data_IF_312623266511
#
_entry.id   IF_312623266511
#
_cell.length_a   1.000
_cell.length_b   1.000
_cell.length_c   1.000
_cell.angle_alpha   90.00
_cell.angle_beta   90.00
_cell.angle_gamma   90.00
#
_symmetry.space_group_name_H-M   'P 1'
#
loop_
_entity.id
_entity.type
_entity.pdbx_description
1 polymer ?
#
# COMPACT_ATOMS: atom_id res chain seq x y z
N UNK A 1 2.33 -58.71 -35.62
CA UNK A 1 1.98 -56.95 -34.79
C UNK A 1 2.40 -57.33 -33.80
N UNK A 2 3.89 -56.24 -32.64
CA UNK A 2 3.59 -56.38 -31.58
C UNK A 2 2.74 -55.20 -31.34
N UNK A 3 1.60 -55.66 -29.84
CA UNK A 3 1.55 -54.32 -29.07
C UNK A 3 2.16 -53.33 -29.15
N UNK A 4 2.02 -52.16 -29.18
CA UNK A 4 2.92 -50.75 -28.37
C UNK A 4 2.56 -50.53 -27.10
N UNK A 5 3.31 -50.95 -26.00
CA UNK A 5 3.04 -50.28 -24.68
C UNK A 5 3.37 -48.94 -24.73
N UNK A 6 2.12 -48.21 -24.40
CA UNK A 6 1.96 -47.07 -23.77
C UNK A 6 1.77 -46.75 -22.56
N UNK A 7 3.67 -46.03 -22.26
CA UNK A 7 3.93 -45.56 -21.17
C UNK A 7 3.22 -44.15 -20.65
N UNK A 8 2.68 -44.33 -19.65
CA UNK A 8 2.04 -42.90 -18.94
C UNK A 8 2.82 -41.53 -19.07
N UNK A 9 3.46 -41.24 -19.64
CA UNK A 9 4.47 -40.54 -20.30
C UNK A 9 4.01 -39.35 -21.71
N UNK A 10 2.98 -40.06 -22.35
CA UNK A 10 2.26 -39.19 -23.72
C UNK A 10 1.87 -38.01 -23.00
N UNK A 11 2.45 -36.99 -22.20
CA UNK A 11 2.25 -35.99 -22.49
C UNK A 11 1.17 -35.20 -23.16
N UNK A 12 0.63 -34.83 -22.07
CA UNK A 12 -0.69 -33.77 -22.61
C UNK A 12 0.20 -32.34 -23.15
N UNK A 13 -0.59 -32.45 -24.80
CA UNK A 13 -0.12 -31.58 -25.59
C UNK A 13 -0.59 -30.36 -24.96
N UNK A 14 -0.39 -29.69 -24.27
CA UNK A 14 -0.82 -28.17 -24.09
C UNK A 14 -0.41 -27.24 -25.03
N UNK A 15 0.13 -27.68 -26.18
CA UNK A 15 0.35 -27.03 -27.25
C UNK A 15 -0.58 -26.60 -28.60
N UNK A 16 -1.99 -27.13 -28.23
CA UNK A 16 -3.19 -26.11 -28.67
C UNK A 16 -3.12 -24.63 -27.65
N UNK A 17 -2.55 -23.87 -28.16
CA UNK A 17 -2.39 -22.77 -27.83
C UNK A 17 -3.44 -22.30 -29.16
N UNK A 18 -4.33 -22.14 -29.25
CA UNK A 18 -5.10 -21.65 -30.90
C UNK A 18 -5.09 -19.70 -30.85
N UNK A 19 -4.08 -19.23 -31.40
CA UNK A 19 -4.33 -17.71 -31.06
C UNK A 19 -5.47 -17.53 -31.50
N UNK A 20 -6.26 -17.93 -31.84
CA UNK A 20 -7.43 -17.46 -32.38
C UNK A 20 -8.64 -17.91 -31.37
N UNK A 21 -8.53 -18.44 -30.35
CA UNK A 21 -9.15 -18.77 -29.23
C UNK A 21 -8.91 -17.65 -27.97
N UNK A 22 -7.59 -17.36 -27.62
CA UNK A 22 -6.93 -16.15 -26.89
C UNK A 22 -5.53 -15.41 -27.31
N UNK A 23 -6.40 -14.73 -28.49
CA UNK A 23 -5.60 -13.32 -28.73
C UNK A 23 -4.87 -12.76 -27.19
N UNK A 24 -3.59 -12.68 -27.61
CA UNK A 24 -2.36 -11.81 -27.48
C UNK A 24 -2.58 -10.49 -26.76
N UNK A 25 -3.78 -9.81 -26.68
CA UNK A 25 -4.26 -8.51 -26.76
C UNK A 25 -3.22 -7.57 -25.40
N UNK A 26 -1.79 -7.53 -26.01
CA UNK A 26 -0.82 -6.89 -25.11
C UNK A 26 -1.25 -5.27 -25.77
N UNK A 27 -2.51 -4.90 -24.80
CA UNK A 27 -2.80 -3.54 -24.53
C UNK A 27 -2.20 -2.63 -23.63
N UNK A 28 -1.24 -1.56 -24.57
CA UNK A 28 -0.40 -0.74 -24.18
C UNK A 28 -1.32 0.24 -23.15
N UNK A 29 -0.85 -0.18 -21.02
CA UNK A 29 -1.76 0.18 -20.66
C UNK A 29 -1.32 2.24 -20.34
N UNK A 30 -3.11 2.63 -20.78
CA UNK A 30 -3.01 4.44 -20.94
C UNK A 30 -2.99 4.51 -20.05
N UNK A 31 -2.45 4.04 -18.43
CA UNK A 31 -2.39 4.72 -17.31
C UNK A 31 -3.39 5.78 -17.28
N UNK A 32 -4.63 5.43 -17.07
CA UNK A 32 -5.92 6.27 -17.40
C UNK A 32 -6.23 5.73 -16.06
N UNK A 33 -7.21 6.27 -15.51
CA UNK A 33 -8.31 5.79 -14.27
C UNK A 33 -10.14 5.82 -15.37
N UNK A 34 -10.28 4.70 -15.48
CA UNK A 34 -11.55 4.43 -15.45
C UNK A 34 -12.37 3.83 -14.59
N UNK A 35 -12.11 3.83 -13.25
CA UNK A 35 -13.10 3.75 -12.39
C UNK A 35 -14.95 4.25 -12.49
N UNK A 36 -14.71 5.62 -13.03
CA UNK A 36 -15.98 6.39 -13.38
C UNK A 36 -16.97 5.57 -14.60
N UNK A 37 -15.80 5.34 -15.19
CA UNK A 37 -16.71 4.98 -17.11
C UNK A 37 -17.03 3.45 -16.79
N UNK A 38 -16.34 3.07 -15.98
CA UNK A 38 -16.83 1.36 -16.03
C UNK A 38 -18.24 1.65 -14.89
N UNK A 39 -18.36 2.15 -13.81
CA UNK A 39 -19.11 2.72 -13.27
C UNK A 39 -20.64 3.05 -13.88
N UNK A 40 -20.39 3.77 -14.76
CA UNK A 40 -21.38 4.69 -15.56
C UNK A 40 -22.06 3.48 -16.35
N UNK A 41 -20.82 2.94 -17.23
CA UNK A 41 -21.42 1.17 -18.35
C UNK A 41 -22.38 0.13 -17.34
N UNK A 42 -21.66 0.00 -15.91
CA UNK A 42 -22.77 -0.98 -14.67
C UNK A 42 -24.13 0.01 -14.73
N UNK A 43 -24.07 1.13 -14.49
CA UNK A 43 -25.34 1.77 -13.93
C UNK A 43 -26.26 1.68 -15.62
N UNK A 44 -25.66 1.77 -16.74
CA UNK A 44 -26.64 2.35 -17.86
C UNK A 44 -27.91 1.15 -17.75
N UNK A 45 -28.08 0.35 -17.39
CA UNK A 45 -29.61 -0.81 -17.49
C UNK A 45 -30.58 -0.14 -16.29
N UNK A 46 -29.61 0.24 -15.01
CA UNK A 46 -30.74 0.48 -14.29
C UNK A 46 -31.18 2.25 -14.45
N UNK A 47 -30.31 3.03 -15.39
CA UNK A 47 -30.83 4.05 -15.71
C UNK A 47 -31.62 3.96 -16.60
N UNK A 48 -31.65 3.15 -17.61
CA UNK A 48 -32.82 2.94 -18.65
C UNK A 48 -34.01 2.67 -18.52
N UNK A 49 -34.32 2.10 -17.58
CA UNK A 49 -35.52 1.40 -16.91
C UNK A 49 -35.95 2.27 -15.37
N UNK A 50 -35.23 2.92 -15.30
CA UNK A 50 -35.64 3.96 -13.86
C UNK A 50 -36.34 5.24 -14.85
N UNK A 51 -36.01 5.43 -16.47
CA UNK A 51 -36.37 6.65 -16.69
C UNK A 51 -35.76 7.60 -16.10
N UNK A 52 -34.37 7.75 -15.79
CA UNK A 52 -33.66 8.92 -15.47
C UNK A 52 -33.22 9.46 -16.90
N UNK A 53 -32.73 10.69 -16.70
CA UNK A 53 -32.23 11.52 -17.39
C UNK A 53 -30.77 10.92 -18.22
N UNK A 54 -30.48 10.83 -19.69
CA UNK A 54 -29.38 10.23 -20.47
C UNK A 54 -28.13 11.16 -19.48
N UNK A 55 -26.93 10.49 -19.03
CA UNK A 55 -25.85 11.16 -19.01
C UNK A 55 -24.52 10.83 -19.85
N UNK A 56 -24.37 12.23 -20.60
CA UNK A 56 -22.70 11.42 -21.37
C UNK A 56 -21.51 10.44 -20.59
N UNK A 57 -21.08 9.60 -20.98
CA UNK A 57 -20.13 8.74 -20.13
C UNK A 57 -18.68 9.96 -19.91
N UNK A 58 -18.35 9.37 -18.60
CA UNK A 58 -17.33 9.89 -18.04
C UNK A 58 -15.71 9.65 -19.01
N UNK A 59 -15.29 10.65 -19.44
CA UNK A 59 -13.82 11.05 -19.78
C UNK A 59 -12.82 10.05 -18.88
N UNK A 60 -12.36 8.98 -19.42
CA UNK A 60 -11.07 8.46 -18.63
C UNK A 60 -10.08 9.69 -17.60
N UNK A 61 -10.20 9.65 -16.54
CA UNK A 61 -8.62 10.56 -15.87
C UNK A 61 -7.37 10.16 -15.90
N UNK A 62 -6.47 10.80 -16.55
CA UNK A 62 -5.16 10.81 -16.48
C UNK A 62 -4.50 9.90 -14.96
N UNK A 63 -3.86 9.06 -14.89
CA UNK A 63 -3.75 8.39 -13.11
C UNK A 63 -2.71 9.19 -13.22
N UNK A 64 -2.30 10.24 -12.57
CA UNK A 64 -1.61 11.12 -12.04
C UNK A 64 -0.20 9.88 -11.17
N UNK A 65 0.78 9.51 -11.37
CA UNK A 65 0.93 8.56 -9.91
C UNK A 65 1.29 9.51 -8.78
N UNK A 66 0.88 10.22 -8.80
CA UNK A 66 0.68 11.26 -7.55
C UNK A 66 -0.17 10.79 -6.60
N UNK A 67 -1.53 10.48 -7.29
CA UNK A 67 -2.78 9.83 -6.69
C UNK A 67 -2.60 8.69 -5.75
N UNK A 68 -1.67 7.58 -6.24
CA UNK A 68 -0.80 6.78 -5.75
C UNK A 68 0.01 7.08 -4.32
N UNK A 69 0.06 7.66 -4.06
CA UNK A 69 1.05 8.12 -2.66
C UNK A 69 1.05 6.84 -2.11
N UNK A 70 2.31 6.17 -2.56
CA UNK A 70 2.57 4.53 -1.37
C UNK A 70 2.99 5.82 -0.62
N UNK A 71 2.35 5.09 0.53
CA UNK A 71 3.13 5.40 1.66
C UNK A 71 4.75 4.84 1.46
N UNK A 72 5.69 5.53 2.13
CA UNK A 72 6.76 5.51 1.60
C UNK A 72 7.25 4.41 2.48
N UNK A 73 8.23 2.86 1.96
CA UNK A 73 8.82 1.90 2.35
C UNK A 73 9.56 2.09 3.76
N UNK A 74 10.28 3.60 3.51
CA UNK A 74 11.62 4.17 4.81
C UNK A 74 11.57 5.33 4.30
N UNK A 75 11.53 6.03 5.74
CA UNK A 75 12.03 7.59 6.09
C UNK A 75 13.31 7.61 6.08
N UNK A 76 13.56 8.62 5.68
CA UNK A 76 15.37 8.90 6.52
C UNK A 76 15.33 10.11 6.65
N UNK A 77 14.58 10.40 8.13
CA UNK A 77 14.78 11.60 8.98
C UNK A 77 15.79 11.84 9.68
N UNK A 78 17.17 10.90 9.86
CA UNK A 78 18.57 11.35 10.27
C UNK A 78 18.28 12.20 11.80
N UNK A 79 19.31 12.10 11.97
CA UNK A 79 20.13 12.59 13.46
C UNK A 79 19.79 14.04 13.66
N UNK A 80 18.75 14.21 14.57
CA UNK A 80 18.33 15.84 14.87
C UNK A 80 19.11 15.70 16.65
N UNK A 81 18.54 17.36 16.66
CA UNK A 81 18.70 17.79 18.08
C UNK A 81 17.33 17.44 19.04
N UNK A 82 16.02 17.52 18.60
CA UNK A 82 15.02 17.09 19.15
C UNK A 82 14.66 16.62 18.28
N UNK A 83 13.32 15.75 18.25
CA UNK A 83 12.24 14.88 17.45
C UNK A 83 11.17 15.49 18.32
N UNK A 84 10.35 15.72 16.79
CA UNK A 84 8.57 15.94 16.63
C UNK A 84 8.16 15.65 18.02
N UNK A 85 6.77 15.21 18.08
CA UNK A 85 5.89 14.61 19.11
C UNK A 85 4.89 13.48 17.91
N UNK A 86 5.23 14.07 16.58
CA UNK A 86 4.51 13.11 15.84
C UNK A 86 5.40 11.86 15.64
N UNK A 87 7.05 12.35 15.63
CA UNK A 87 7.98 11.17 15.61
C UNK A 87 8.20 10.38 16.97
N UNK A 88 8.42 10.75 17.50
CA UNK A 88 8.34 9.96 19.21
C UNK A 88 7.25 9.05 18.91
N UNK A 89 6.07 9.41 18.98
CA UNK A 89 4.44 8.65 18.84
C UNK A 89 4.99 7.66 17.78
N UNK A 90 5.46 7.76 16.55
CA UNK A 90 5.49 6.44 15.88
C UNK A 90 6.62 5.51 16.39
N UNK A 91 7.53 6.21 16.63
CA UNK A 91 8.55 5.06 17.17
C UNK A 91 8.08 4.29 18.36
N UNK A 92 7.00 4.88 19.13
CA UNK A 92 6.06 3.91 20.21
C UNK A 92 4.71 3.02 19.76
N UNK A 93 4.17 3.82 18.66
CA UNK A 93 3.70 2.60 17.82
C UNK A 93 3.83 1.65 17.45
N UNK A 94 5.39 1.60 16.41
CA UNK A 94 6.15 0.30 16.22
C UNK A 94 6.48 -0.23 17.01
N UNK A 95 7.18 0.09 18.25
CA UNK A 95 7.57 -0.36 19.60
C UNK A 95 6.84 -1.46 20.19
N UNK A 96 5.60 -0.57 20.11
CA UNK A 96 3.91 -1.53 20.90
C UNK A 96 3.72 -2.26 19.45
N UNK A 97 3.75 -2.25 18.50
CA UNK A 97 4.08 -3.61 17.30
C UNK A 97 4.85 -4.44 17.21
N UNK A 98 5.77 -4.99 18.45
CA UNK A 98 6.93 -5.69 18.51
C UNK A 98 8.63 -5.47 17.40
N UNK A 99 8.24 -4.54 16.95
CA UNK A 99 9.15 -4.27 15.82
C UNK A 99 10.38 -3.90 16.64
N UNK A 100 11.53 -4.59 16.68
CA UNK A 100 12.98 -4.19 17.53
C UNK A 100 13.54 -2.90 17.07
N UNK A 101 14.02 -2.57 18.29
CA UNK A 101 14.84 -0.85 17.98
C UNK A 101 15.57 -0.78 16.91
N UNK A 102 16.56 -1.83 16.33
CA UNK A 102 17.32 -1.74 15.10
C UNK A 102 16.52 -1.70 13.46
N UNK A 103 15.23 -1.99 13.94
CA UNK A 103 14.12 -2.34 12.89
C UNK A 103 13.40 -0.93 12.20
N UNK A 104 13.67 -0.06 13.44
CA UNK A 104 12.50 1.35 13.88
C UNK A 104 13.79 1.74 13.55
N UNK A 105 15.10 1.61 13.61
CA UNK A 105 16.16 2.88 13.52
C UNK A 105 16.12 2.75 11.85
N UNK A 106 16.58 1.41 11.27
CA UNK A 106 16.38 1.28 9.66
C UNK A 106 15.14 1.67 9.19
N UNK A 107 13.96 1.46 9.08
CA UNK A 107 12.63 2.20 8.71
C UNK A 107 12.41 3.83 8.69
N UNK A 108 12.65 4.62 10.11
CA UNK A 108 13.16 5.91 10.74
C UNK A 108 14.11 6.50 9.77
N UNK A 109 14.91 5.86 9.49
CA UNK A 109 16.76 6.40 9.19
C UNK A 109 17.43 7.51 10.59
N UNK A 110 16.91 7.08 11.57
CA UNK A 110 17.29 7.10 12.97
C UNK A 110 18.45 6.23 13.60
N UNK A 111 19.70 6.73 13.86
CA UNK A 111 20.89 6.38 15.17
C UNK A 111 19.86 5.14 15.75
N UNK A 112 20.09 3.65 15.78
CA UNK A 112 19.89 2.94 16.74
C UNK A 112 19.99 3.76 18.27
N UNK A 113 20.95 3.75 18.92
CA UNK A 113 21.34 4.32 20.41
C UNK A 113 20.50 5.76 20.47
N UNK A 114 20.14 6.13 19.44
CA UNK A 114 18.98 7.31 19.60
C UNK A 114 17.41 7.23 19.84
N UNK A 115 17.01 6.04 19.17
CA UNK A 115 16.02 5.09 19.25
C UNK A 115 16.12 4.33 21.02
N UNK A 116 16.50 3.94 21.22
CA UNK A 116 16.81 3.36 22.34
C UNK A 116 16.96 4.03 23.63
N UNK A 117 17.55 5.49 23.22
CA UNK A 117 17.15 6.52 24.64
C UNK A 117 15.82 7.08 24.48
N UNK A 118 15.06 7.00 23.14
CA UNK A 118 13.96 7.52 23.51
C UNK A 118 12.74 6.55 24.07
N UNK A 119 13.09 5.13 23.52
CA UNK A 119 12.21 3.93 24.21
C UNK A 119 12.86 3.70 25.88
N UNK A 120 13.74 5.14 26.11
CA UNK A 120 13.90 4.90 27.80
C UNK A 120 12.63 5.52 28.78
N UNK A 121 12.08 6.23 27.96
CA UNK A 121 11.18 7.53 28.31
C UNK A 121 11.61 8.92 29.95
N UNK A 122 12.87 9.08 29.21
CA UNK A 122 13.20 9.51 30.48
C UNK A 122 12.83 10.98 30.89
N UNK A 123 11.96 11.76 29.57
CA UNK A 123 11.49 12.91 29.31
C UNK A 123 9.64 13.36 29.77
N UNK A 124 9.27 13.87 30.15
CA UNK A 124 7.91 14.20 30.51
C UNK A 124 6.95 13.92 29.24
N UNK A 125 7.51 14.46 28.51
CA UNK A 125 7.03 14.41 27.09
C UNK A 125 7.14 13.24 26.58
N UNK A 126 8.00 12.49 26.64
CA UNK A 126 8.11 11.17 25.70
C UNK A 126 7.33 10.55 27.11
N UNK A 127 6.99 10.75 28.41
CA UNK A 127 6.19 9.88 28.86
C UNK A 127 4.46 9.64 28.80
N UNK A 128 4.33 11.14 28.49
CA UNK A 128 3.23 11.66 27.75
C UNK A 128 2.82 11.07 26.42
N UNK A 129 3.93 11.28 25.79
CA UNK A 129 3.53 10.27 24.08
C UNK A 129 3.25 8.95 24.04
N UNK A 130 3.87 8.32 25.15
CA UNK A 130 3.94 7.21 25.46
C UNK A 130 2.78 6.48 26.05
N UNK A 131 2.28 7.07 26.94
CA UNK A 131 0.94 6.69 27.86
C UNK A 131 -0.36 7.15 26.61
N UNK A 132 -0.30 8.00 25.76
CA UNK A 132 -1.26 8.41 24.58
C UNK A 132 -1.34 7.32 23.64
N UNK A 133 -0.29 6.77 23.45
CA UNK A 133 0.08 5.38 22.43
C UNK A 133 -0.31 4.41 23.15
N UNK A 134 -0.34 3.91 24.03
CA UNK A 134 -0.69 2.72 24.92
C UNK A 134 -2.15 2.72 25.35
N UNK A 135 -2.57 3.87 25.52
CA UNK A 135 -4.41 4.23 25.96
C UNK A 135 -4.98 3.71 24.56
N UNK A 136 -4.57 4.01 23.58
CA UNK A 136 -5.28 3.98 22.58
C UNK A 136 -5.50 2.96 21.67
N UNK A 137 -7.36 2.33 22.10
CA UNK A 137 -7.27 1.06 21.79
C UNK A 137 -7.16 0.45 20.28
N UNK A 138 -6.76 1.52 19.02
CA UNK A 138 -6.05 1.36 17.92
C UNK A 138 -5.07 1.58 17.34
N UNK A 139 -4.03 0.59 16.68
CA UNK A 139 -2.83 0.69 16.35
C UNK A 139 -2.99 0.81 14.93
N UNK A 140 -2.28 1.77 14.52
CA UNK A 140 -2.37 1.92 13.00
C UNK A 140 -0.88 0.89 12.86
N UNK A 141 -1.59 0.54 11.64
CA UNK A 141 -0.19 -0.31 10.52
C UNK A 141 0.81 0.42 10.24
N UNK A 142 2.01 0.12 9.99
CA UNK A 142 3.50 0.25 10.17
C UNK A 142 3.37 1.66 8.57
N UNK A 143 2.58 0.62 7.08
CA UNK A 143 2.29 2.13 6.01
C UNK A 143 1.65 3.07 6.89
N UNK A 144 0.02 2.94 7.48
CA UNK A 144 -0.13 4.11 7.72
C UNK A 144 0.55 4.81 8.58
N UNK A 145 1.33 4.35 9.72
CA UNK A 145 2.52 5.45 10.80
C UNK A 145 3.40 6.33 10.14
N UNK A 146 3.96 5.53 8.93
CA UNK A 146 4.94 6.11 7.79
C UNK A 146 4.17 7.26 7.02
N UNK A 147 3.13 7.20 6.43
CA UNK A 147 1.76 8.03 5.75
C UNK A 147 1.90 9.25 6.44
N UNK A 148 1.55 8.90 8.22
CA UNK A 148 1.26 10.33 8.90
C UNK A 148 2.35 10.70 8.93
N UNK A 149 3.48 10.16 8.74
CA UNK A 149 4.93 10.90 9.30
C UNK A 149 5.22 11.72 8.15
N UNK A 150 4.80 10.98 6.84
CA UNK A 150 5.27 12.19 5.66
C UNK A 150 4.50 13.26 5.36
N UNK A 151 3.28 13.29 6.02
CA UNK A 151 2.28 14.23 6.42
C UNK A 151 2.85 15.24 7.46
N UNK A 152 3.21 14.75 8.76
CA UNK A 152 3.72 15.80 9.55
C UNK A 152 4.99 16.28 9.82
N UNK A 153 5.64 16.00 8.28
CA UNK A 153 6.91 16.57 8.54
C UNK A 153 6.81 17.76 7.69
N UNK A 154 7.51 18.87 7.94
CA UNK A 154 7.43 19.71 7.29
C UNK A 154 8.47 19.46 5.95
N UNK A 155 8.07 20.13 4.36
CA UNK A 155 8.85 19.82 3.67
C UNK A 155 10.41 20.49 3.56
#
# INVERSE_FOLDING_TARGET
MKPRDITPEEEYDDDLYDPLIYPTSHTPDDRCDHTAQLIWHMRQRATIRSGAAWTPCPRPVPSEPTQRRRAPTRLNIGLRRSYSSTIITAVYQLHLRHTAAHEIAALLGIPPKKVELLLQHKTQTQRRAWQQVHQSNRLPGKREILAQLVRGLPG
#
